data_IF_216414122290
#
_entry.id   IF_216414122290
#
_cell.length_a   1.000
_cell.length_b   1.000
_cell.length_c   1.000
_cell.angle_alpha   90.00
_cell.angle_beta   90.00
_cell.angle_gamma   90.00
#
_symmetry.space_group_name_H-M   'P 1'
#
loop_
_entity.id
_entity.type
_entity.pdbx_description
1 polymer ?
#
# COMPACT_ATOMS: atom_id res chain seq x y z
N UNK A 1 69.64 -16.32 -40.70
CA UNK A 1 68.98 -15.14 -40.28
C UNK A 1 67.80 -15.40 -39.79
N UNK A 2 67.66 -15.04 -38.36
CA UNK A 2 66.78 -14.02 -37.61
C UNK A 2 65.40 -14.31 -37.45
N UNK A 3 64.52 -14.43 -36.34
CA UNK A 3 65.47 -13.66 -35.10
C UNK A 3 64.47 -14.23 -34.25
N UNK A 4 64.59 -15.06 -32.88
CA UNK A 4 63.77 -15.65 -31.99
C UNK A 4 63.84 -14.14 -31.28
N UNK A 5 62.75 -13.04 -30.76
CA UNK A 5 62.65 -12.20 -30.12
C UNK A 5 62.58 -13.16 -29.12
N UNK A 6 62.94 -13.31 -27.22
CA UNK A 6 62.41 -13.80 -26.63
C UNK A 6 61.52 -12.74 -26.06
N UNK A 7 60.28 -13.66 -25.67
CA UNK A 7 59.11 -12.81 -24.77
C UNK A 7 59.70 -12.20 -23.92
N UNK A 8 59.64 -10.84 -23.43
CA UNK A 8 59.91 -10.28 -21.76
C UNK A 8 58.85 -10.92 -21.39
N UNK A 9 59.10 -10.93 -19.78
CA UNK A 9 58.59 -11.41 -18.82
C UNK A 9 57.49 -10.57 -18.84
N UNK A 10 55.76 -10.23 -18.89
CA UNK A 10 54.95 -9.31 -19.06
C UNK A 10 55.78 -8.68 -17.13
N UNK A 11 55.72 -7.68 -16.82
CA UNK A 11 56.43 -7.61 -15.49
C UNK A 11 54.82 -7.62 -14.70
N UNK A 12 54.54 -8.14 -13.82
CA UNK A 12 53.30 -8.30 -12.84
C UNK A 12 52.35 -6.82 -12.82
N UNK A 13 51.52 -7.07 -13.60
CA UNK A 13 50.60 -5.23 -13.28
C UNK A 13 50.50 -5.54 -11.79
N UNK A 14 51.01 -4.40 -11.19
CA UNK A 14 50.86 -4.04 -10.20
C UNK A 14 49.47 -3.58 -9.74
N UNK A 15 48.82 -4.16 -9.82
CA UNK A 15 47.65 -4.12 -9.26
C UNK A 15 47.54 -3.25 -8.18
N UNK A 16 47.81 -1.89 -7.72
CA UNK A 16 47.73 -0.83 -6.76
C UNK A 16 46.90 -1.29 -6.19
N UNK A 17 47.20 -2.51 -4.92
CA UNK A 17 46.45 -2.17 -3.76
C UNK A 17 45.87 -0.98 -3.42
N UNK A 18 44.79 -0.73 -3.83
CA UNK A 18 43.79 0.48 -3.02
C UNK A 18 44.04 -0.03 -1.39
N UNK A 19 44.19 1.31 -0.98
CA UNK A 19 44.89 1.09 0.53
C UNK A 19 43.49 0.57 1.42
N UNK A 20 43.97 -0.65 1.26
CA UNK A 20 43.10 -1.35 2.61
C UNK A 20 41.50 -0.87 2.29
N UNK A 21 40.68 -1.88 2.20
CA UNK A 21 39.19 -1.72 2.83
C UNK A 21 38.41 -1.77 4.69
N UNK A 22 39.67 -2.40 5.03
CA UNK A 22 39.83 -2.19 6.32
C UNK A 22 39.24 -0.53 7.47
N UNK A 23 40.45 0.99 6.66
CA UNK A 23 40.03 1.94 7.16
C UNK A 23 38.32 2.73 6.62
N UNK A 24 38.05 2.27 5.47
CA UNK A 24 36.75 2.80 5.14
C UNK A 24 35.70 1.78 5.74
N UNK A 25 35.55 0.53 5.61
CA UNK A 25 34.95 -0.38 6.64
C UNK A 25 34.38 0.27 8.01
N UNK A 26 35.90 0.26 9.25
CA UNK A 26 35.53 1.17 10.25
C UNK A 26 35.04 2.56 10.14
N UNK A 27 35.20 3.29 9.38
CA UNK A 27 34.38 4.47 8.69
C UNK A 27 33.19 4.26 8.96
N UNK A 28 32.64 3.92 8.20
CA UNK A 28 31.31 3.54 7.86
C UNK A 28 30.62 2.88 9.11
N UNK A 29 31.28 1.96 9.57
CA UNK A 29 30.86 1.41 10.59
C UNK A 29 30.63 2.37 11.96
N UNK A 30 31.40 3.30 12.27
CA UNK A 30 31.44 4.43 13.44
C UNK A 30 30.63 5.16 12.81
N UNK A 31 30.40 5.35 11.43
CA UNK A 31 29.31 6.41 10.65
C UNK A 31 28.34 5.86 11.63
N UNK A 32 27.96 4.81 11.17
CA UNK A 32 26.26 4.26 11.38
C UNK A 32 25.83 4.34 12.43
N UNK A 33 26.92 3.75 13.73
CA UNK A 33 26.74 3.79 15.04
C UNK A 33 26.61 5.21 15.44
N UNK A 34 27.16 6.13 14.47
CA UNK A 34 27.39 7.54 15.71
C UNK A 34 25.50 7.87 15.06
N UNK A 35 25.48 8.20 13.85
CA UNK A 35 24.36 9.12 13.38
C UNK A 35 23.22 7.89 13.71
N UNK A 36 23.30 6.60 14.39
CA UNK A 36 22.04 5.91 14.70
C UNK A 36 21.59 6.45 16.28
N UNK A 37 22.71 6.55 17.02
CA UNK A 37 22.75 7.26 18.20
C UNK A 37 22.10 8.54 18.58
N UNK A 38 22.51 9.58 17.40
CA UNK A 38 21.99 10.70 17.16
C UNK A 38 20.30 10.60 17.14
N UNK A 39 20.12 9.59 16.29
CA UNK A 39 18.48 9.47 15.97
C UNK A 39 17.55 8.84 17.10
N UNK A 40 18.68 8.02 17.58
CA UNK A 40 17.69 7.11 18.59
C UNK A 40 17.50 8.35 19.79
N UNK A 41 18.45 8.96 20.06
CA UNK A 41 18.62 10.19 21.30
C UNK A 41 17.47 11.08 20.63
N UNK A 42 16.99 11.83 19.31
CA UNK A 42 15.97 12.60 18.44
C UNK A 42 14.31 12.05 19.01
N UNK A 43 14.63 10.94 18.33
CA UNK A 43 13.38 10.10 18.68
C UNK A 43 12.73 9.58 20.38
N UNK A 44 13.90 9.44 21.29
CA UNK A 44 13.53 9.86 22.56
C UNK A 44 12.98 10.81 23.42
N UNK A 45 13.85 11.73 22.63
CA UNK A 45 13.40 13.15 23.37
C UNK A 45 11.65 13.97 22.52
N UNK A 46 11.74 13.38 21.62
CA UNK A 46 10.28 13.97 20.84
C UNK A 46 9.06 12.85 21.42
N UNK A 47 9.95 11.40 21.88
CA UNK A 47 8.62 10.94 22.77
C UNK A 47 8.36 11.90 24.08
N UNK A 48 9.63 12.06 24.90
CA UNK A 48 9.60 12.52 26.29
C UNK A 48 8.84 14.13 26.00
N UNK A 49 8.97 14.83 25.03
CA UNK A 49 8.32 16.02 24.61
C UNK A 49 6.53 15.78 24.37
N UNK A 50 6.44 15.00 23.56
CA UNK A 50 5.04 14.90 23.06
C UNK A 50 4.27 13.83 23.75
N UNK A 51 4.87 13.01 24.90
CA UNK A 51 4.52 11.68 24.81
C UNK A 51 4.09 10.72 24.07
N UNK A 52 3.75 9.23 24.55
CA UNK A 52 4.12 8.48 23.64
C UNK A 52 2.83 8.11 22.58
N UNK A 53 1.86 9.07 23.30
CA UNK A 53 0.61 8.86 22.59
C UNK A 53 0.42 10.32 21.37
N UNK A 54 0.84 11.07 21.46
CA UNK A 54 1.43 12.32 20.97
C UNK A 54 2.32 11.91 19.83
N UNK A 55 3.37 11.25 19.72
CA UNK A 55 4.45 11.13 18.80
C UNK A 55 3.84 10.23 17.65
N UNK A 56 3.00 9.39 18.40
CA UNK A 56 2.00 8.31 16.99
C UNK A 56 1.16 8.82 16.54
N UNK A 57 1.17 10.10 16.17
CA UNK A 57 -0.65 10.96 16.12
C UNK A 57 0.24 11.48 14.29
N UNK A 58 1.36 11.93 14.30
CA UNK A 58 2.21 12.34 13.41
C UNK A 58 2.86 11.03 12.95
N UNK A 59 2.87 11.05 10.95
CA UNK A 59 3.05 9.79 10.08
C UNK A 59 4.16 9.82 10.05
N UNK A 60 4.90 11.08 10.34
CA UNK A 60 6.56 11.39 9.69
C UNK A 60 6.96 10.77 11.11
N UNK A 61 6.43 11.00 12.14
CA UNK A 61 7.06 10.55 13.65
C UNK A 61 7.34 9.02 13.15
N UNK A 62 6.51 8.22 13.26
CA UNK A 62 6.16 6.73 13.61
C UNK A 62 7.11 6.43 12.31
N UNK A 63 6.95 7.28 11.01
CA UNK A 63 8.11 6.38 9.99
C UNK A 63 9.57 6.71 10.72
N UNK A 64 10.21 7.75 11.03
CA UNK A 64 11.41 8.21 11.58
C UNK A 64 11.49 6.66 12.89
N UNK A 65 10.74 6.70 13.89
CA UNK A 65 10.25 5.91 15.03
C UNK A 65 10.77 4.53 14.09
N UNK A 66 10.37 4.17 13.51
CA UNK A 66 10.62 2.85 12.63
C UNK A 66 11.81 2.22 12.49
N UNK A 67 12.39 3.37 11.36
CA UNK A 67 13.75 3.68 10.99
C UNK A 67 14.53 3.06 12.06
N UNK A 68 14.31 4.11 13.31
CA UNK A 68 15.45 3.90 14.42
C UNK A 68 15.11 2.56 15.20
N UNK A 69 14.32 2.22 15.81
CA UNK A 69 13.97 0.93 16.06
C UNK A 69 14.38 0.26 15.16
N UNK A 70 14.12 -0.30 14.43
CA UNK A 70 14.96 -1.23 13.12
C UNK A 70 16.81 -0.87 13.00
N UNK A 71 17.12 0.22 12.82
CA UNK A 71 18.73 0.59 13.25
C UNK A 71 19.02 0.11 14.60
N UNK A 72 18.38 0.30 15.43
CA UNK A 72 19.09 -0.28 16.69
C UNK A 72 18.95 -1.30 17.35
N UNK A 73 17.71 -2.51 16.74
CA UNK A 73 18.01 -3.75 16.70
C UNK A 73 19.00 -4.31 15.79
N UNK A 74 19.62 -3.89 14.74
CA UNK A 74 20.19 -3.99 13.93
C UNK A 74 21.95 -4.35 14.85
N UNK A 75 22.22 -3.13 15.49
CA UNK A 75 23.00 -3.00 16.57
C UNK A 75 23.17 -4.33 17.83
N UNK A 76 22.17 -4.33 18.22
CA UNK A 76 21.96 -5.39 18.91
C UNK A 76 21.94 -6.78 19.15
N UNK A 77 21.52 -6.92 17.67
CA UNK A 77 21.05 -8.22 16.88
C UNK A 77 22.69 -8.97 16.89
N UNK A 78 23.62 -8.14 16.59
CA UNK A 78 25.37 -8.36 16.37
C UNK A 78 25.73 -9.21 17.38
N UNK A 79 25.62 -9.11 18.21
CA UNK A 79 26.12 -9.91 19.41
C UNK A 79 25.61 -11.22 19.70
N UNK A 80 24.43 -11.81 19.44
CA UNK A 80 24.81 -13.41 19.31
C UNK A 80 24.73 -13.81 17.66
N UNK A 81 25.78 -15.00 17.97
CA UNK A 81 26.79 -15.56 16.61
C UNK A 81 26.14 -16.76 16.08
N UNK A 82 24.65 -16.48 15.61
CA UNK A 82 23.82 -17.34 15.23
C UNK A 82 23.03 -16.92 13.70
N UNK A 83 22.87 -15.75 13.48
CA UNK A 83 22.14 -15.61 11.96
C UNK A 83 22.49 -15.02 11.36
N UNK A 84 23.06 -15.44 9.97
CA UNK A 84 23.84 -15.04 8.94
C UNK A 84 22.45 -14.28 7.98
N UNK A 85 21.19 -14.23 8.68
CA UNK A 85 19.98 -13.67 7.74
C UNK A 85 20.22 -12.33 9.12
N UNK A 86 20.46 -11.83 9.71
CA UNK A 86 21.00 -10.30 10.36
C UNK A 86 22.47 -9.77 9.74
N UNK A 87 22.66 -10.29 9.24
CA UNK A 87 23.87 -9.87 8.32
C UNK A 87 23.16 -9.50 6.70
N UNK A 88 21.77 -10.01 6.43
CA UNK A 88 20.90 -9.50 5.30
C UNK A 88 20.34 -8.04 5.69
N UNK A 89 20.16 -8.08 6.61
CA UNK A 89 19.35 -6.82 7.78
C UNK A 89 20.33 -5.65 7.66
N UNK A 90 21.82 -5.88 7.24
CA UNK A 90 22.40 -4.58 6.78
C UNK A 90 22.46 -3.76 5.96
N UNK A 91 21.58 -4.35 4.94
CA UNK A 91 20.71 -3.86 3.74
C UNK A 91 19.92 -2.96 4.11
N UNK A 92 18.89 -3.07 5.38
CA UNK A 92 18.19 -2.06 5.79
C UNK A 92 18.91 -1.01 6.06
N UNK A 93 19.98 -0.86 6.45
CA UNK A 93 20.51 0.49 6.36
C UNK A 93 20.39 1.44 5.36
N UNK A 94 20.05 1.00 4.13
CA UNK A 94 19.55 1.89 3.13
C UNK A 94 18.42 2.64 3.13
N UNK A 95 17.76 2.36 3.85
CA UNK A 95 16.00 2.75 5.01
C UNK A 95 16.05 4.33 5.43
N UNK A 96 17.84 4.10 5.77
CA UNK A 96 18.17 5.19 6.55
C UNK A 96 18.30 6.56 5.52
N UNK A 97 18.61 6.27 4.11
CA UNK A 97 18.55 7.22 2.91
C UNK A 97 17.28 7.73 2.68
N UNK A 98 15.92 7.16 3.13
CA UNK A 98 14.65 7.59 2.95
C UNK A 98 14.64 8.65 3.89
N UNK A 99 15.22 8.70 5.36
CA UNK A 99 15.00 9.63 6.38
C UNK A 99 15.73 10.89 5.66
N UNK A 100 16.64 11.00 4.72
CA UNK A 100 17.69 12.61 4.12
C UNK A 100 16.88 12.82 2.96
N UNK A 101 15.96 12.11 2.17
CA UNK A 101 15.24 12.22 1.21
C UNK A 101 13.76 12.33 1.27
N UNK A 102 12.84 13.93 1.63
CA UNK A 102 11.95 14.22 2.23
C UNK A 102 10.75 13.61 1.31
N UNK A 103 11.20 13.92 -0.15
CA UNK A 103 10.49 13.13 -0.93
C UNK A 103 10.15 11.71 -1.52
N UNK A 104 11.18 10.68 -0.49
CA UNK A 104 10.39 9.78 -0.55
C UNK A 104 9.96 9.39 0.51
N UNK A 105 9.97 10.33 1.98
CA UNK A 105 9.17 10.01 2.93
C UNK A 105 7.64 10.56 2.83
N UNK A 106 7.27 11.66 1.80
CA UNK A 106 5.91 11.66 1.67
C UNK A 106 5.28 10.70 0.45
N UNK A 107 6.23 10.40 -0.61
CA UNK A 107 5.58 9.02 -1.26
C UNK A 107 5.26 7.62 -0.80
N UNK A 108 6.24 7.42 0.37
CA UNK A 108 5.98 6.24 1.18
C UNK A 108 4.20 6.54 1.90
N UNK A 109 4.33 7.98 2.66
CA UNK A 109 2.55 7.99 3.23
C UNK A 109 2.03 8.27 3.04
N UNK A 110 1.94 8.70 1.47
CA UNK A 110 0.80 8.83 0.07
C UNK A 110 0.77 7.35 -0.47
N UNK A 111 1.46 6.47 -0.31
CA UNK A 111 1.51 4.88 -0.51
C UNK A 111 0.33 4.21 0.34
N UNK A 112 1.10 4.06 1.68
CA UNK A 112 0.41 3.81 2.96
C UNK A 112 -1.22 4.08 2.74
N UNK A 113 -1.75 6.00 2.66
CA UNK A 113 -2.93 5.74 2.42
C UNK A 113 -3.64 5.58 1.41
N UNK A 114 -2.80 4.75 0.17
CA UNK A 114 -3.84 4.69 -0.84
C UNK A 114 -4.02 3.30 -0.62
N UNK A 115 -2.94 2.40 0.14
CA UNK A 115 -3.41 0.84 0.67
C UNK A 115 -4.73 0.52 1.20
N UNK A 116 -5.38 1.68 2.34
CA UNK A 116 -6.83 1.10 2.60
C UNK A 116 -7.42 0.79 1.52
N UNK A 117 -7.34 1.61 0.77
CA UNK A 117 -8.49 1.64 -0.64
C UNK A 117 -8.12 0.21 -1.33
N UNK A 118 -7.02 -0.60 -1.52
CA UNK A 118 -6.44 -1.46 -2.26
C UNK A 118 -6.70 -2.60 -1.11
N UNK A 119 -6.52 -2.53 0.18
CA UNK A 119 -6.33 -3.82 0.63
C UNK A 119 -8.39 -4.54 0.92
N UNK A 120 -9.08 -3.78 0.98
CA UNK A 120 -10.71 -4.20 0.28
C UNK A 120 -10.72 -5.65 -0.88
N UNK A 121 -10.08 -4.73 -1.63
CA UNK A 121 -9.83 -6.06 -3.34
C UNK A 121 -8.67 -7.20 -2.95
N UNK A 122 -7.54 -6.99 -2.65
CA UNK A 122 -6.68 -7.83 -1.80
C UNK A 122 -7.22 -8.83 -1.26
N UNK A 123 -7.69 -8.78 -0.39
CA UNK A 123 -8.43 -9.71 0.58
C UNK A 123 -9.76 -10.60 -0.17
N UNK A 124 -10.77 -10.04 -1.20
CA UNK A 124 -11.10 -10.68 -2.15
C UNK A 124 -10.11 -11.23 -3.02
N UNK A 125 -9.03 -10.98 -3.74
CA UNK A 125 -8.25 -12.06 -4.56
C UNK A 125 -8.01 -13.31 -3.54
N UNK A 126 -7.54 -12.70 -2.10
CA UNK A 126 -6.81 -13.90 -1.32
C UNK A 126 -7.56 -14.89 -0.83
N UNK A 127 -9.41 -14.42 -0.94
CA UNK A 127 -10.03 -15.64 -0.82
C UNK A 127 -9.87 -16.11 -1.70
N UNK A 128 -10.22 -15.73 -3.30
CA UNK A 128 -10.15 -16.24 -4.47
C UNK A 128 -9.11 -17.21 -4.39
N UNK A 129 -7.34 -17.19 -3.98
CA UNK A 129 -6.58 -18.03 -4.34
C UNK A 129 -6.77 -19.03 -3.21
N UNK A 130 -7.14 -18.40 -1.64
CA UNK A 130 -7.46 -19.58 -0.53
C UNK A 130 -8.78 -20.68 -1.37
N UNK A 131 -9.40 -20.35 -1.92
CA UNK A 131 -10.68 -21.57 -2.39
C UNK A 131 -9.81 -22.75 -3.45
N UNK A 132 -9.08 -21.81 -4.21
CA UNK A 132 -8.55 -22.57 -4.83
C UNK A 132 -7.66 -23.57 -4.70
N UNK A 133 -6.55 -23.17 -3.70
CA UNK A 133 -5.44 -23.74 -2.75
C UNK A 133 -6.69 -24.98 -2.17
N UNK A 134 -7.18 -24.62 -1.66
CA UNK A 134 -8.07 -26.10 -1.08
C UNK A 134 -8.85 -27.18 -1.85
N UNK A 135 -8.99 -26.55 -3.03
CA UNK A 135 -9.39 -27.63 -3.79
C UNK A 135 -8.27 -28.25 -4.55
N UNK A 136 -7.11 -27.54 -5.13
CA UNK A 136 -5.94 -27.78 -5.48
C UNK A 136 -5.16 -29.06 -4.58
N UNK A 137 -5.17 -28.53 -3.15
CA UNK A 137 -4.79 -29.65 -2.09
C UNK A 137 -5.63 -30.75 -2.20
N UNK A 138 -7.05 -30.70 -1.89
CA UNK A 138 -8.13 -31.88 -2.28
C UNK A 138 -7.81 -33.17 -3.62
N UNK A 139 -7.48 -32.25 -4.68
CA UNK A 139 -7.36 -33.05 -5.87
C UNK A 139 -6.42 -33.37 -6.33
N UNK A 140 -5.24 -32.67 -5.75
CA UNK A 140 -3.68 -33.58 -6.13
C UNK A 140 -2.81 -33.14 -4.91
N UNK A 141 -3.10 -33.13 -3.33
CA UNK A 141 -2.68 -33.12 -2.37
C UNK A 141 -1.50 -34.53 -2.02
N UNK A 142 -0.31 -34.19 -2.12
CA UNK A 142 0.94 -35.50 -1.81
C UNK A 142 1.20 -36.08 -3.64
N UNK A 143 0.62 -36.16 -4.33
CA UNK A 143 0.71 -36.22 -5.92
C UNK A 143 2.04 -35.60 -6.59
N UNK A 144 2.18 -34.26 -6.22
CA UNK A 144 3.54 -33.52 -7.03
C UNK A 144 4.27 -33.64 -6.62
N UNK A 145 4.93 -35.63 -6.25
CA UNK A 145 6.52 -35.97 -6.49
C UNK A 145 7.18 -35.93 -7.65
N UNK A 146 8.27 -35.02 -7.63
CA UNK A 146 9.18 -35.41 -8.74
C UNK A 146 10.01 -36.73 -8.84
N UNK A 147 9.61 -37.85 -9.43
CA UNK A 147 9.99 -38.85 -9.90
C UNK A 147 11.38 -38.98 -10.83
N UNK A 148 12.30 -37.73 -10.51
CA UNK A 148 13.30 -36.79 -10.93
C UNK A 148 14.66 -37.47 -10.52
N UNK A 149 15.71 -38.99 -10.59
CA UNK A 149 16.75 -38.91 -9.96
C UNK A 149 17.60 -38.66 -8.68
N UNK A 150 17.09 -40.08 -8.17
CA UNK A 150 18.18 -40.06 -7.02
C UNK A 150 17.97 -39.29 -5.56
N UNK A 151 17.37 -37.73 -5.91
CA UNK A 151 17.55 -37.16 -4.70
C UNK A 151 15.49 -36.59 -4.43
N UNK A 152 15.26 -37.57 -4.01
CA UNK A 152 13.77 -37.05 -3.91
C UNK A 152 13.66 -35.56 -2.90
N UNK A 153 13.84 -34.79 -3.62
CA UNK A 153 13.08 -32.95 -3.04
C UNK A 153 12.01 -32.89 -3.72
N UNK A 154 10.91 -32.45 -2.83
CA UNK A 154 9.49 -32.13 -3.56
C UNK A 154 9.75 -31.13 -4.72
N UNK A 155 9.05 -31.00 -5.64
CA UNK A 155 8.89 -29.91 -6.82
C UNK A 155 8.04 -28.61 -5.61
N UNK A 156 9.17 -27.55 -5.64
CA UNK A 156 8.48 -26.40 -4.82
C UNK A 156 7.43 -25.96 -5.30
N UNK A 157 6.73 -26.61 -6.32
CA UNK A 157 5.29 -25.89 -6.95
C UNK A 157 4.56 -27.32 -6.47
N UNK A 158 3.93 -27.19 -5.20
CA UNK A 158 3.36 -28.68 -4.59
C UNK A 158 2.42 -27.94 -4.05
N UNK A 159 1.37 -28.71 -3.99
CA UNK A 159 -0.20 -29.16 -3.37
C UNK A 159 -0.24 -29.80 -2.00
N UNK A 160 0.73 -29.93 -1.58
CA UNK A 160 1.08 -30.99 -0.46
C UNK A 160 1.02 -30.18 1.28
N UNK A 161 1.47 -28.47 0.84
CA UNK A 161 0.44 -27.64 2.11
C UNK A 161 -0.17 -26.54 1.86
N UNK A 162 -1.17 -26.28 2.45
CA UNK A 162 -1.46 -24.97 2.83
C UNK A 162 -0.54 -23.47 1.92
N UNK A 163 -0.18 -23.15 2.38
CA UNK A 163 1.15 -22.44 1.97
C UNK A 163 1.73 -22.24 0.90
N UNK A 164 2.19 -24.00 0.64
CA UNK A 164 2.51 -23.89 -0.52
C UNK A 164 1.26 -24.35 -1.80
N UNK A 165 0.46 -24.23 -1.35
CA UNK A 165 -0.86 -24.53 -2.37
C UNK A 165 -1.24 -22.72 -2.83
N UNK A 166 -1.15 -22.17 -1.79
CA UNK A 166 -1.85 -20.77 -1.58
C UNK A 166 -0.41 -19.95 -3.09
N UNK A 167 0.55 -20.54 -2.58
CA UNK A 167 1.88 -19.77 -3.38
C UNK A 167 2.25 -20.39 -4.95
N UNK A 168 1.61 -21.84 -5.05
CA UNK A 168 1.25 -22.20 -6.46
C UNK A 168 0.20 -21.46 -7.35
N UNK A 169 -1.13 -21.25 -6.61
CA UNK A 169 -2.06 -20.74 -7.01
C UNK A 169 -1.99 -19.62 -7.25
N UNK A 170 -1.13 -18.81 -6.67
CA UNK A 170 -0.77 -16.99 -6.69
C UNK A 170 0.58 -17.36 -8.09
N UNK A 171 0.99 -18.32 -8.46
CA UNK A 171 2.31 -18.29 -9.43
C UNK A 171 1.27 -18.64 -10.87
N UNK A 172 0.36 -19.51 -10.14
CA UNK A 172 -0.56 -19.64 -12.24
C UNK A 172 -1.08 -18.15 -12.12
N UNK A 173 -1.95 -17.75 -11.06
CA UNK A 173 -2.67 -16.48 -11.58
C UNK A 173 -1.46 -15.26 -11.90
N UNK A 174 -0.30 -15.27 -11.67
CA UNK A 174 0.71 -14.35 -12.37
C UNK A 174 1.35 -14.76 -13.58
N UNK A 175 0.59 -16.05 -14.05
CA UNK A 175 1.25 -16.93 -15.20
C UNK A 175 2.18 -17.06 -15.84
N UNK A 176 3.32 -17.26 -14.41
CA UNK A 176 4.28 -17.35 -14.29
C UNK A 176 4.86 -19.20 -14.28
N UNK A 177 5.39 -19.54 -15.19
CA UNK A 177 5.58 -20.83 -15.32
C UNK A 177 4.42 -21.65 -14.79
N UNK A 178 2.87 -21.28 -15.19
CA UNK A 178 1.86 -22.12 -15.09
C UNK A 178 1.72 -23.45 -15.95
N UNK A 179 2.77 -23.67 -17.02
CA UNK A 179 2.48 -24.58 -18.09
C UNK A 179 3.14 -26.15 -17.32
N UNK A 180 3.88 -25.61 -16.37
CA UNK A 180 4.92 -26.27 -15.80
C UNK A 180 4.40 -27.42 -14.66
N UNK A 181 3.43 -26.42 -13.99
CA UNK A 181 2.58 -27.23 -13.04
C UNK A 181 1.61 -27.80 -13.60
N UNK A 182 1.12 -27.24 -14.59
CA UNK A 182 -0.43 -27.66 -15.55
C UNK A 182 0.30 -29.27 -16.02
N UNK A 183 1.51 -29.23 -16.22
CA UNK A 183 2.48 -30.31 -17.22
C UNK A 183 2.77 -31.86 -15.72
N UNK A 184 3.15 -31.26 -14.87
CA UNK A 184 2.92 -32.12 -13.43
C UNK A 184 1.91 -32.47 -13.00
N UNK A 185 1.09 -31.19 -12.97
CA UNK A 185 -0.17 -32.06 -12.50
C UNK A 185 -0.86 -33.39 -13.31
N UNK A 186 -0.90 -33.25 -14.55
CA UNK A 186 -0.88 -34.35 -15.76
C UNK A 186 -0.66 -35.13 -15.49
N UNK A 187 0.98 -35.46 -15.35
CA UNK A 187 1.78 -36.35 -14.75
C UNK A 187 1.32 -37.08 -13.95
N UNK A 188 0.72 -36.31 -12.70
CA UNK A 188 0.98 -37.19 -11.45
C UNK A 188 -1.03 -37.40 -10.93
N UNK A 189 -1.25 -37.42 -11.96
CA UNK A 189 -3.13 -37.96 -11.51
C UNK A 189 -3.55 -38.54 -13.03
N UNK A 190 -4.07 -37.30 -13.81
CA UNK A 190 -4.67 -37.69 -14.72
C UNK A 190 -4.85 -36.73 -15.54
N UNK A 191 -5.32 -36.50 -16.86
CA UNK A 191 -5.31 -35.63 -18.15
C UNK A 191 -6.13 -34.40 -18.13
N UNK A 192 -7.30 -35.59 -17.25
CA UNK A 192 -8.75 -34.42 -16.75
C UNK A 192 -8.30 -32.93 -15.92
N UNK A 193 -6.85 -33.45 -15.17
CA UNK A 193 -6.15 -32.50 -14.22
C UNK A 193 -6.39 -31.04 -14.85
N UNK A 194 -5.95 -31.32 -16.28
CA UNK A 194 -5.69 -29.70 -17.18
C UNK A 194 -7.00 -29.04 -16.87
N UNK A 195 -8.36 -29.46 -16.87
CA UNK A 195 -9.07 -28.53 -16.78
C UNK A 195 -9.20 -27.59 -15.29
N UNK A 196 -8.88 -28.42 -14.37
CA UNK A 196 -8.30 -27.22 -13.24
C UNK A 196 -7.75 -26.43 -13.00
N UNK A 197 -6.17 -26.56 -14.06
CA UNK A 197 -5.59 -25.33 -14.24
C UNK A 197 -6.16 -24.02 -15.28
N UNK A 198 -6.52 -24.79 -16.08
CA UNK A 198 -7.13 -23.99 -17.39
C UNK A 198 -8.48 -23.23 -16.99
N UNK A 199 -9.32 -23.93 -15.95
CA UNK A 199 -10.26 -22.91 -14.87
C UNK A 199 -9.49 -22.02 -14.07
N UNK A 200 -8.45 -22.44 -13.48
CA UNK A 200 -8.06 -21.36 -12.44
C UNK A 200 -7.46 -20.52 -13.17
N UNK A 201 -6.98 -20.59 -14.56
CA UNK A 201 -5.75 -19.54 -15.66
C UNK A 201 -7.20 -18.53 -16.30
N UNK A 202 -8.11 -19.16 -16.60
CA UNK A 202 -9.18 -18.33 -16.98
C UNK A 202 -10.05 -17.50 -16.21
N UNK A 203 -10.70 -18.02 -15.51
CA UNK A 203 -11.46 -17.55 -14.22
C UNK A 203 -10.70 -16.53 -13.53
N UNK A 204 -9.21 -17.14 -12.70
CA UNK A 204 -8.73 -16.33 -12.01
C UNK A 204 -8.21 -14.93 -12.55
N UNK A 205 -7.29 -15.13 -14.15
CA UNK A 205 -7.27 -13.99 -15.09
C UNK A 205 -8.50 -12.64 -15.24
N UNK A 206 -9.58 -13.70 -15.29
CA UNK A 206 -10.36 -12.85 -15.17
C UNK A 206 -11.06 -12.21 -13.99
N UNK A 207 -11.01 -12.66 -12.86
CA UNK A 207 -11.27 -12.24 -11.68
C UNK A 207 -10.18 -10.80 -11.53
N UNK A 208 -8.88 -11.20 -11.92
CA UNK A 208 -7.79 -10.25 -11.55
C UNK A 208 -8.12 -8.83 -12.58
N UNK A 209 -8.62 -9.34 -13.68
CA UNK A 209 -8.44 -7.73 -14.41
C UNK A 209 -9.99 -7.39 -14.04
N UNK A 210 -11.12 -7.90 -13.74
CA UNK A 210 -12.10 -7.08 -13.07
C UNK A 210 -11.45 -6.21 -11.92
N UNK A 211 -10.66 -6.85 -10.83
CA UNK A 211 -10.35 -6.72 -9.77
C UNK A 211 -8.73 -5.23 -10.16
N UNK A 212 -8.56 -5.17 -11.26
CA UNK A 212 -7.56 -3.98 -11.68
C UNK A 212 -8.45 -3.07 -12.23
N UNK A 213 -9.82 -3.09 -12.94
CA UNK A 213 -10.10 -2.06 -13.67
C UNK A 213 -11.41 -1.68 -12.00
N UNK A 214 -12.00 -2.24 -11.30
CA UNK A 214 -12.53 -1.71 -10.04
C UNK A 214 -11.13 -0.89 -9.35
N UNK A 215 -10.07 -0.78 -8.83
CA UNK A 215 -8.58 -0.29 -8.21
C UNK A 215 -8.63 0.77 -9.02
N UNK A 216 -8.59 0.87 -10.48
CA UNK A 216 -8.35 2.09 -11.35
C UNK A 216 -9.69 3.17 -11.09
N UNK A 217 -11.10 2.48 -11.26
CA UNK A 217 -11.85 3.36 -11.18
C UNK A 217 -11.82 3.57 -9.54
N UNK A 218 -11.41 3.26 -8.60
CA UNK A 218 -11.91 3.68 -7.48
C UNK A 218 -10.59 4.60 -7.32
N UNK A 219 -9.36 4.56 -7.74
CA UNK A 219 -8.20 5.38 -8.16
C UNK A 219 -8.24 6.75 -8.80
N UNK A 220 -9.84 7.06 -9.83
CA UNK A 220 -9.91 7.80 -10.45
C UNK A 220 -11.17 8.66 -9.99
N UNK A 221 -12.05 7.83 -8.64
CA UNK A 221 -13.15 9.14 -8.13
C UNK A 221 -12.32 8.87 -7.31
N UNK A 222 -11.14 9.02 -6.34
CA UNK A 222 -10.75 9.34 -4.85
C UNK A 222 -10.35 10.53 -5.43
N UNK A 223 -9.45 11.03 -6.79
CA UNK A 223 -8.62 12.31 -7.03
C UNK A 223 -9.95 13.34 -7.35
N UNK A 224 -11.38 12.74 -7.88
CA UNK A 224 -12.16 13.77 -8.16
C UNK A 224 -12.88 14.06 -6.78
N UNK A 225 -13.02 12.99 -5.83
CA UNK A 225 -13.32 13.75 -4.22
C UNK A 225 -12.31 14.53 -3.43
N UNK A 226 -11.25 14.26 -3.91
CA UNK A 226 -10.13 15.14 -3.06
C UNK A 226 -9.89 16.68 -3.88
N UNK A 227 -10.30 16.57 -4.97
CA UNK A 227 -10.25 17.73 -5.40
C UNK A 227 -11.66 18.55 -5.59
N UNK A 228 -12.72 18.14 -5.28
CA UNK A 228 -13.77 19.05 -5.11
C UNK A 228 -14.22 19.16 -3.52
N UNK A 229 -13.75 18.42 -2.80
CA UNK A 229 -13.26 19.08 -1.54
C UNK A 229 -12.28 19.80 -1.26
N UNK A 230 -11.27 20.26 -1.79
CA UNK A 230 -10.41 21.23 -1.49
C UNK A 230 -10.48 22.84 -2.56
N UNK A 231 -11.70 22.20 -3.21
CA UNK A 231 -12.69 23.88 -4.13
C UNK A 231 -13.56 24.05 -3.34
N UNK A 232 -14.44 23.08 -2.54
CA UNK A 232 -15.41 23.35 -1.60
C UNK A 232 -14.57 24.04 -0.16
N UNK A 233 -13.19 23.89 0.22
CA UNK A 233 -13.09 24.24 1.24
C UNK A 233 -12.43 25.87 0.51
N UNK A 234 -12.06 25.85 -0.01
CA UNK A 234 -11.54 27.28 -0.39
C UNK A 234 -12.85 28.31 -1.16
N UNK A 235 -13.69 27.97 -1.48
CA UNK A 235 -14.97 28.40 -1.68
C UNK A 235 -15.47 28.74 -0.34
N UNK A 236 -15.42 28.08 0.45
CA UNK A 236 -16.26 28.42 2.13
C UNK A 236 -15.01 29.24 2.57
N UNK A 237 -13.69 29.42 2.08
CA UNK A 237 -13.04 30.48 2.96
C UNK A 237 -13.30 31.97 2.37
N UNK A 238 -13.59 31.92 1.09
CA UNK A 238 -14.66 33.19 0.09
C UNK A 238 -15.23 33.46 0.88
N UNK A 239 -16.08 33.04 1.54
CA UNK A 239 -17.61 33.01 2.20
C UNK A 239 -17.84 33.15 3.84
N UNK A 240 -16.58 33.95 4.43
CA UNK A 240 -16.28 34.04 5.91
C UNK A 240 -17.13 35.94 6.02
N UNK A 241 -18.46 35.19 6.66
CA UNK A 241 -19.06 36.76 7.02
C UNK A 241 -18.00 37.50 7.39
N UNK A 242 -17.26 39.19 6.47
CA UNK A 242 -17.35 40.27 6.81
C UNK A 242 -18.54 40.42 8.16
N UNK A 243 -18.34 40.21 9.50
CA UNK A 243 -18.78 40.67 10.53
C UNK A 243 -18.53 41.09 11.75
N UNK A 244 -17.59 42.16 11.63
CA UNK A 244 -16.83 43.15 12.55
C UNK A 244 -16.57 44.43 12.22
N UNK A 245 -17.44 45.19 12.46
CA UNK A 245 -17.12 46.98 12.22
C UNK A 245 -18.20 47.94 11.91
N UNK A 246 -19.05 48.29 12.78
CA UNK A 246 -19.34 49.75 13.43
C UNK A 246 -20.41 50.07 12.34
N UNK A 247 -21.39 50.60 12.03
CA UNK A 247 -22.35 51.76 11.73
C UNK A 247 -23.54 51.36 12.20
N UNK A 248 -23.33 52.69 13.81
CA UNK A 248 -24.54 53.20 14.44
C UNK A 248 -25.07 54.13 13.54
N UNK A 249 -26.25 54.52 13.60
CA UNK A 249 -26.96 55.75 13.17
C UNK A 249 -27.72 55.61 11.95
N UNK A 250 -29.19 54.89 11.74
CA UNK A 250 -30.09 56.06 10.98
C UNK A 250 -30.96 55.23 11.33
N UNK A 251 -32.32 54.93 11.91
CA UNK A 251 -33.73 55.18 11.68
C UNK A 251 -33.96 56.24 11.34
N UNK A 252 -34.99 56.03 9.92
CA UNK A 252 -35.92 57.28 10.10
C UNK A 252 -37.41 56.98 10.87
N UNK A 253 -38.36 57.60 11.36
CA UNK A 253 -39.70 57.81 12.30
C UNK A 253 -40.86 56.72 11.38
N UNK A 254 -41.13 56.09 12.13
CA UNK A 254 -42.92 54.91 10.86
C UNK A 254 -43.48 56.57 11.57
N UNK A 255 -44.28 56.12 10.08
CA UNK A 255 -45.72 57.02 9.73
C UNK A 255 -47.06 56.35 10.69
N UNK A 256 -48.21 57.21 10.75
CA UNK A 256 -48.95 56.57 11.79
C UNK A 256 -50.38 55.98 11.09
N UNK A 257 -50.93 55.13 11.61
CA UNK A 257 -52.67 55.13 11.63
C UNK A 257 -52.43 53.58 10.44
N UNK A 258 -52.98 52.46 11.23
CA UNK A 258 -54.51 52.48 11.22
C UNK A 258 -54.84 49.90 11.35
N UNK A 259 -55.46 50.10 12.55
CA UNK A 259 -55.86 49.20 12.82
C UNK A 259 -56.73 48.28 11.70
N UNK A 260 -56.01 46.52 12.04
CA UNK A 260 -57.88 46.04 12.17
C UNK A 260 -56.35 44.30 12.30
N UNK A 261 -56.54 43.56 13.29
CA UNK A 261 -57.35 42.75 13.91
C UNK A 261 -57.05 40.67 13.52
N UNK A 262 -57.24 40.60 14.66
CA UNK A 262 -57.33 39.01 14.97
C UNK A 262 -56.48 38.08 13.98
N UNK A 263 -56.39 36.64 14.31
CA UNK A 263 -56.38 35.94 15.42
C UNK A 263 -55.96 34.76 15.05
N UNK A 264 -55.63 33.51 15.73
CA UNK A 264 -55.78 31.94 15.86
C UNK A 264 -54.54 31.72 14.63
N UNK A 265 -53.97 30.63 15.04
CA UNK A 265 -53.89 29.60 16.36
C UNK A 265 -53.27 28.28 15.66
N UNK A 266 -53.04 27.69 16.72
CA UNK A 266 -52.42 26.40 16.46
C UNK A 266 -50.89 26.11 16.01
N UNK A 267 -50.11 24.78 16.51
CA UNK A 267 -49.65 23.56 17.15
C UNK A 267 -50.25 23.01 16.44
N UNK A 268 -49.54 21.96 15.61
CA UNK A 268 -48.91 20.51 15.65
C UNK A 268 -47.74 20.47 14.52
N UNK A 269 -46.83 19.31 14.60
CA UNK A 269 -45.83 18.56 13.83
C UNK A 269 -46.75 17.75 13.22
N UNK A 270 -46.33 17.22 11.98
CA UNK A 270 -45.73 15.89 11.75
C UNK A 270 -45.15 15.39 10.71
N UNK A 271 -44.67 14.29 11.65
CA UNK A 271 -43.47 13.30 10.97
C UNK A 271 -44.31 12.16 9.61
N UNK A 272 -43.56 12.02 9.12
CA UNK A 272 -43.70 10.65 8.07
C UNK A 272 -44.79 10.81 7.12
N UNK A 273 -43.94 11.21 5.62
CA UNK A 273 -44.59 10.51 4.61
C UNK A 273 -43.78 10.34 3.28
N UNK A 274 -43.81 9.11 3.00
CA UNK A 274 -43.28 8.04 2.20
C UNK A 274 -42.59 8.59 0.52
N UNK A 275 -41.85 7.73 0.05
CA UNK A 275 -40.90 8.28 -1.04
C UNK A 275 -41.39 8.67 -2.07
N UNK A 276 -43.19 8.13 -2.41
CA UNK A 276 -43.83 8.12 -3.48
C UNK A 276 -44.58 9.40 -4.15
N UNK A 277 -44.07 10.81 -3.00
CA UNK A 277 -44.40 11.62 -3.78
C UNK A 277 -43.37 12.60 -4.47
N UNK A 278 -42.00 12.12 -4.75
CA UNK A 278 -41.40 12.88 -5.03
C UNK A 278 -41.29 12.79 -6.66
N UNK A 279 -41.53 11.43 -6.74
CA UNK A 279 -41.86 11.22 -8.63
C UNK A 279 -42.85 11.97 -9.52
N UNK A 280 -43.63 12.37 -8.44
CA UNK A 280 -44.90 13.16 -9.54
C UNK A 280 -45.05 14.88 -9.64
N UNK A 281 -43.43 15.16 -8.99
CA UNK A 281 -43.51 16.54 -8.99
C UNK A 281 -42.17 16.79 -9.71
N UNK A 282 -41.28 15.93 -10.21
CA UNK A 282 -40.26 15.46 -11.29
C UNK A 282 -40.84 15.16 -12.92
N UNK A 283 -42.09 15.01 -12.62
CA UNK A 283 -42.76 14.50 -13.84
C UNK A 283 -43.55 15.76 -14.55
N UNK A 284 -44.03 16.32 -13.68
CA UNK A 284 -44.94 17.91 -13.68
C UNK A 284 -43.77 18.65 -14.13
N UNK A 285 -42.64 18.97 -14.01
CA UNK A 285 -42.02 20.29 -13.85
C UNK A 285 -41.11 20.26 -15.66
N UNK A 286 -41.59 19.07 -15.98
CA UNK A 286 -40.52 18.36 -17.71
C UNK A 286 -41.20 19.21 -19.05
N UNK A 287 -43.07 19.45 -18.57
CA UNK A 287 -43.75 19.59 -19.65
C UNK A 287 -44.01 21.23 -19.70
N UNK A 288 -43.28 22.17 -18.86
CA UNK A 288 -43.41 23.31 -18.90
C UNK A 288 -41.98 24.21 -20.41
N UNK A 289 -40.97 22.98 -20.70
CA UNK A 289 -40.18 23.41 -21.65
C UNK A 289 -40.17 23.39 -22.90
N UNK A 290 -41.29 23.09 -23.50
CA UNK A 290 -41.41 22.82 -25.18
C UNK A 290 -42.73 23.25 -25.78
N UNK A 291 -42.95 24.79 -25.36
CA UNK A 291 -43.60 25.65 -25.90
C UNK A 291 -43.12 26.77 -25.92
#
# INVERSE_FOLDING_TARGET
>A
MSSWHPEMPLAPVQETADPNPDELTNALEISNIVFTSLFALEMLLKVLVYGPFGYIKNPYNIFDGIIVVISVWEIVGQQGGGLSVLRTFRLMRVLKLVRFMPALQRQLVVLMKTMDNVATFCMLLMLFIFIFSILGMHLFGCKFGSEKDGDTLPDRKNFDSLLWAIVTVFQILTQEDWNKVLYNGMASTTPVAALYFIALMTFGNYVLFNLLVAILVEGFQTEEVTKREDLHVQLSLIQLPIDSGVCTALQPPPPPHATHTHLILLTHPPSLLSPSHFLLNSLLNRQDYLA
#
